data_IF_422012891667
#
_entry.id   IF_422012891667
#
_cell.length_a   1.000
_cell.length_b   1.000
_cell.length_c   1.000
_cell.angle_alpha   90.00
_cell.angle_beta   90.00
_cell.angle_gamma   90.00
#
_symmetry.space_group_name_H-M   'P 1'
#
loop_
_entity.id
_entity.type
_entity.pdbx_description
1 polymer ?
#
# COMPACT_ATOMS: atom_id res chain seq x y z
N UNK A 1 33.36 20.89 -44.82
CA UNK A 1 32.98 20.71 -43.52
C UNK A 1 32.00 20.25 -43.28
N UNK A 2 32.13 18.80 -42.35
CA UNK A 2 31.44 17.74 -42.19
C UNK A 2 30.72 18.43 -40.86
N UNK A 3 29.08 17.51 -40.98
CA UNK A 3 28.17 18.02 -40.22
C UNK A 3 28.53 16.93 -38.90
N UNK A 4 28.96 17.45 -37.41
CA UNK A 4 28.79 16.56 -36.59
C UNK A 4 27.16 16.12 -36.55
N UNK A 5 27.08 15.22 -36.85
CA UNK A 5 25.61 14.45 -35.75
C UNK A 5 25.99 13.77 -34.77
N UNK A 6 26.24 14.33 -33.60
CA UNK A 6 25.44 14.17 -32.28
C UNK A 6 24.69 12.78 -32.20
N UNK A 7 24.95 11.71 -32.58
CA UNK A 7 23.64 10.85 -32.54
C UNK A 7 23.55 11.09 -30.43
N UNK A 8 22.67 10.98 -30.35
CA UNK A 8 21.89 11.25 -28.66
C UNK A 8 21.64 9.71 -28.45
N UNK A 9 22.69 8.67 -27.96
CA UNK A 9 21.79 7.33 -28.09
C UNK A 9 21.67 6.95 -26.99
N UNK A 10 20.44 7.49 -26.36
CA UNK A 10 19.64 7.24 -25.46
C UNK A 10 18.61 6.14 -24.88
N UNK A 11 19.68 4.37 -25.07
CA UNK A 11 19.08 3.08 -25.08
C UNK A 11 18.93 3.17 -23.55
N UNK A 12 18.41 3.76 -22.28
CA UNK A 12 18.31 2.82 -21.37
C UNK A 12 17.42 2.41 -21.28
N UNK A 13 17.46 1.38 -20.85
CA UNK A 13 16.11 0.42 -20.81
C UNK A 13 14.88 0.70 -20.30
N UNK A 14 13.66 1.11 -19.96
CA UNK A 14 12.50 1.25 -19.45
C UNK A 14 12.80 0.54 -18.07
N UNK A 15 12.78 1.45 -17.01
CA UNK A 15 12.87 1.48 -15.43
C UNK A 15 12.08 -0.11 -15.13
N UNK A 16 12.41 -0.59 -14.45
CA UNK A 16 11.57 -2.31 -13.93
C UNK A 16 10.43 -1.33 -13.00
N UNK A 17 10.63 -0.20 -12.40
CA UNK A 17 9.64 0.13 -11.55
C UNK A 17 8.55 0.70 -12.33
N UNK A 18 8.42 0.68 -13.57
CA UNK A 18 7.31 1.94 -14.49
C UNK A 18 6.01 0.57 -14.41
N UNK A 19 4.83 2.25 -13.90
CA UNK A 19 4.08 1.16 -13.90
C UNK A 19 2.60 2.16 -14.74
N UNK A 20 1.88 1.52 -14.99
CA UNK A 20 0.78 1.93 -15.83
C UNK A 20 -0.54 1.55 -14.73
N UNK A 21 -0.82 3.07 -14.18
CA UNK A 21 -1.66 3.13 -12.72
C UNK A 21 -3.33 3.54 -13.02
N UNK A 22 -4.44 3.16 -13.00
CA UNK A 22 -5.51 3.55 -13.42
C UNK A 22 -5.55 4.91 -12.69
N UNK A 23 -6.11 6.15 -12.51
CA UNK A 23 -6.54 6.89 -11.81
C UNK A 23 -5.05 7.55 -11.70
N UNK A 24 -3.96 7.77 -12.00
CA UNK A 24 -2.49 8.25 -11.73
C UNK A 24 -1.61 8.34 -13.21
N UNK A 25 -2.02 9.07 -13.51
CA UNK A 25 -1.47 9.82 -15.03
C UNK A 25 -0.02 10.04 -14.96
N UNK A 26 0.78 10.40 -13.66
CA UNK A 26 1.70 10.93 -13.51
C UNK A 26 2.61 10.15 -12.54
N UNK A 27 1.93 8.69 -12.61
CA UNK A 27 2.52 7.38 -11.53
C UNK A 27 4.42 8.02 -11.49
N UNK A 28 4.92 7.36 -13.70
CA UNK A 28 6.18 7.74 -13.46
C UNK A 28 6.79 8.64 -13.08
N UNK A 29 6.59 9.76 -13.02
CA UNK A 29 7.43 10.95 -12.58
C UNK A 29 7.37 10.67 -10.58
N UNK A 30 5.83 10.90 -10.30
CA UNK A 30 5.70 9.97 -8.77
C UNK A 30 6.92 8.95 -8.63
N UNK A 31 6.89 7.91 -8.93
CA UNK A 31 8.21 6.92 -9.02
C UNK A 31 9.54 7.26 -9.10
N UNK A 32 9.67 8.06 -9.81
CA UNK A 32 11.06 9.33 -10.26
C UNK A 32 11.53 9.82 -9.07
N UNK A 33 10.57 10.35 -8.52
CA UNK A 33 10.75 11.38 -6.86
C UNK A 33 11.11 10.36 -5.83
N UNK A 34 10.91 9.09 -5.96
CA UNK A 34 10.74 8.22 -5.08
C UNK A 34 12.00 7.84 -4.65
N UNK A 35 12.80 7.48 -6.17
CA UNK A 35 13.97 6.82 -6.53
C UNK A 35 15.04 8.11 -5.85
N UNK A 36 14.90 9.25 -6.53
CA UNK A 36 15.56 10.46 -6.21
C UNK A 36 15.94 10.88 -5.02
N UNK A 37 14.47 10.82 -4.16
CA UNK A 37 14.99 10.70 -2.62
C UNK A 37 15.70 9.64 -1.70
N UNK A 38 15.45 8.80 -2.11
CA UNK A 38 16.40 7.46 -1.74
C UNK A 38 17.83 7.41 -1.95
N UNK A 39 18.11 7.90 -3.08
CA UNK A 39 19.34 8.77 -3.73
C UNK A 39 19.82 9.66 -3.41
N UNK A 40 19.02 10.31 -2.13
CA UNK A 40 19.83 11.72 -2.13
C UNK A 40 19.91 12.80 -3.18
N UNK A 41 19.13 12.50 -4.08
CA UNK A 41 19.30 13.50 -5.66
C UNK A 41 17.97 14.71 -5.41
N UNK A 42 18.23 15.77 -5.29
CA UNK A 42 17.30 16.87 -5.73
C UNK A 42 16.46 16.81 -7.60
N UNK A 43 15.57 16.30 -7.74
CA UNK A 43 14.59 16.37 -9.21
C UNK A 43 14.42 17.63 -8.93
N UNK A 44 12.67 17.64 -8.57
CA UNK A 44 11.89 19.24 -9.03
C UNK A 44 11.54 19.43 -7.98
N UNK A 45 10.63 18.12 -6.89
CA UNK A 45 10.50 18.62 -5.57
C UNK A 45 10.72 17.11 -4.84
N UNK A 46 10.51 17.59 -3.11
CA UNK A 46 10.13 16.13 -2.91
C UNK A 46 8.71 15.61 -3.09
N UNK A 47 9.02 13.86 -3.05
CA UNK A 47 7.90 13.54 -2.83
C UNK A 47 6.76 13.31 -1.34
N UNK A 48 5.41 13.76 -1.66
CA UNK A 48 4.85 14.03 -1.21
C UNK A 48 3.46 12.92 -1.22
N UNK A 49 3.43 12.40 -0.22
CA UNK A 49 2.14 11.24 -0.09
C UNK A 49 0.85 12.06 0.96
N UNK A 50 -0.58 11.53 0.10
CA UNK A 50 -1.76 12.11 0.72
C UNK A 50 -2.20 10.77 1.84
N UNK A 51 -2.31 11.23 3.25
CA UNK A 51 -3.10 10.08 3.71
C UNK A 51 -4.52 10.83 4.44
N UNK A 52 -5.74 10.28 4.07
CA UNK A 52 -6.75 10.56 5.37
C UNK A 52 -6.54 10.03 6.48
N UNK A 53 -6.46 11.11 7.58
CA UNK A 53 -6.49 10.36 9.30
C UNK A 53 -7.77 9.64 9.17
N UNK A 54 -7.36 8.51 10.02
CA UNK A 54 -8.17 7.40 10.78
C UNK A 54 -8.94 6.66 9.71
N UNK A 55 -8.49 6.80 8.39
CA UNK A 55 -9.12 5.85 6.90
C UNK A 55 -9.64 4.54 7.43
N UNK A 56 -9.02 3.66 9.01
CA UNK A 56 -9.45 2.59 9.65
C UNK A 56 -10.34 2.76 10.06
N UNK A 57 -10.87 4.16 10.45
CA UNK A 57 -12.28 3.83 11.39
C UNK A 57 -13.59 3.87 10.43
N UNK A 58 -13.51 4.32 8.60
CA UNK A 58 -14.29 3.89 7.80
C UNK A 58 -14.19 2.62 7.85
N UNK A 59 -13.30 1.88 8.31
CA UNK A 59 -13.64 0.11 7.79
C UNK A 59 -14.40 -0.22 9.12
N UNK A 60 -14.73 0.43 10.41
CA UNK A 60 -14.74 -0.27 11.19
C UNK A 60 -16.86 -0.17 11.47
N UNK A 61 -17.07 0.50 10.18
CA UNK A 61 -18.65 0.17 9.75
C UNK A 61 -19.35 -1.36 9.41
N UNK A 62 -18.13 -2.15 8.48
CA UNK A 62 -18.57 -3.10 8.39
C UNK A 62 -18.30 -4.26 9.42
N UNK A 63 -17.83 -3.74 10.76
CA UNK A 63 -17.71 -4.78 11.65
C UNK A 63 -18.10 -4.54 12.56
N UNK A 64 -19.15 -3.42 12.74
CA UNK A 64 -20.26 -2.91 14.03
C UNK A 64 -21.34 -3.88 14.19
N UNK A 65 -21.13 -4.30 15.29
CA UNK A 65 -22.65 -5.70 15.91
C UNK A 65 -22.12 -7.02 15.77
N UNK A 66 -21.26 -7.25 14.55
CA UNK A 66 -20.21 -8.77 14.57
C UNK A 66 -20.30 -9.29 15.85
N UNK A 67 -20.60 -10.24 16.02
CA UNK A 67 -20.01 -11.24 17.09
C UNK A 67 -18.63 -11.60 17.16
N UNK A 68 -17.64 -11.94 18.13
CA UNK A 68 -16.62 -12.26 17.49
C UNK A 68 -15.94 -13.20 17.24
N UNK A 69 -16.63 -14.45 16.87
CA UNK A 69 -16.70 -15.37 15.82
C UNK A 69 -16.75 -15.00 14.40
N UNK A 70 -17.76 -13.98 14.02
CA UNK A 70 -18.24 -13.03 12.70
C UNK A 70 -16.87 -12.41 12.37
N UNK A 71 -16.63 -11.25 13.05
CA UNK A 71 -15.71 -10.56 13.47
C UNK A 71 -14.69 -11.11 12.80
N UNK A 72 -14.11 -12.35 13.19
CA UNK A 72 -12.57 -13.39 12.96
C UNK A 72 -13.03 -13.76 11.38
N UNK A 73 -14.32 -14.31 11.63
CA UNK A 73 -14.38 -15.12 9.50
C UNK A 73 -14.49 -13.84 8.81
N UNK A 74 -14.87 -12.63 8.87
CA UNK A 74 -14.59 -11.58 7.78
C UNK A 74 -13.55 -11.21 8.24
N UNK A 75 -12.13 -11.33 8.81
CA UNK A 75 -10.76 -10.79 9.18
C UNK A 75 -10.53 -12.01 8.11
N UNK A 76 -10.99 -13.71 8.09
CA UNK A 76 -10.12 -14.24 7.07
C UNK A 76 -10.62 -14.81 6.21
N UNK A 77 -11.89 -13.92 5.51
CA UNK A 77 -12.33 -13.96 4.44
C UNK A 77 -12.05 -12.78 3.45
N UNK A 78 -10.98 -14.05 2.04
CA UNK A 78 -9.90 -13.13 1.46
C UNK A 78 -11.12 -12.21 0.14
N UNK A 79 -11.87 -13.13 -0.38
CA UNK A 79 -13.01 -12.70 -1.32
C UNK A 79 -13.31 -11.18 -0.64
N UNK A 80 -14.19 -10.93 0.71
CA UNK A 80 -14.67 -10.08 1.52
C UNK A 80 -13.49 -9.12 0.98
N UNK A 81 -12.59 -8.92 1.61
CA UNK A 81 -11.22 -8.06 1.18
C UNK A 81 -10.51 -7.47 0.34
N UNK A 82 -10.65 -8.86 -0.41
CA UNK A 82 -10.13 -7.98 -2.31
C UNK A 82 -11.47 -6.97 -2.78
N UNK A 83 -12.56 -7.46 -2.36
CA UNK A 83 -14.06 -6.86 -2.97
C UNK A 83 -14.22 -5.39 -2.49
N UNK A 84 -13.52 -5.28 -0.81
CA UNK A 84 -13.44 -4.11 -0.22
C UNK A 84 -12.50 -3.52 -1.25
N UNK A 85 -11.65 -3.87 -1.19
CA UNK A 85 -10.37 -3.14 -2.12
C UNK A 85 -10.30 -2.10 -3.46
N UNK A 86 -10.91 -3.76 -4.33
CA UNK A 86 -11.54 -3.21 -5.37
C UNK A 86 -12.55 -1.66 -5.66
N UNK A 87 -13.46 -1.88 -4.48
CA UNK A 87 -14.35 -0.59 -4.42
C UNK A 87 -13.88 0.76 -4.19
N UNK A 88 -12.80 0.53 -3.32
CA UNK A 88 -12.07 1.68 -2.74
C UNK A 88 -11.23 1.90 -3.90
N UNK A 89 -11.50 1.34 -5.25
CA UNK A 89 -10.03 1.97 -6.40
C UNK A 89 -11.05 2.60 -6.98
N UNK A 90 -12.57 2.57 -7.16
CA UNK A 90 -13.57 2.78 -7.94
C UNK A 90 -13.81 4.15 -8.29
N UNK A 91 -13.37 4.76 -9.25
CA UNK A 91 -13.14 6.53 -9.57
C UNK A 91 -12.60 7.01 -9.05
N UNK A 92 -11.63 6.45 -8.13
CA UNK A 92 -10.73 7.48 -7.46
C UNK A 92 -9.43 7.59 -8.51
N UNK A 93 -8.89 9.20 -8.21
CA UNK A 93 -7.89 9.55 -8.54
C UNK A 93 -6.66 9.96 -7.55
N UNK A 94 -5.81 9.39 -7.95
CA UNK A 94 -4.09 9.23 -7.06
C UNK A 94 -3.57 10.86 -7.22
N UNK A 95 -3.30 11.14 -6.34
CA UNK A 95 -2.39 12.61 -6.05
C UNK A 95 -0.79 12.23 -5.54
N UNK A 96 0.21 13.06 -6.05
CA UNK A 96 1.52 12.93 -5.68
C UNK A 96 1.93 11.67 -5.77
N UNK A 97 2.72 11.04 -4.69
CA UNK A 97 3.05 9.72 -4.69
C UNK A 97 2.34 9.05 -3.75
N UNK A 98 1.18 8.81 -4.18
CA UNK A 98 0.01 8.53 -3.34
C UNK A 98 -0.75 6.91 -3.85
N UNK A 99 0.23 5.79 -3.86
CA UNK A 99 -0.52 4.95 -5.08
C UNK A 99 -1.19 3.98 -4.74
N UNK A 100 -2.01 2.63 -5.23
CA UNK A 100 -3.09 2.10 -4.64
C UNK A 100 -2.29 0.86 -4.11
N UNK A 101 -2.37 0.39 -2.91
CA UNK A 101 -1.12 -0.38 -2.59
C UNK A 101 -2.61 -1.39 -1.60
N UNK A 102 -2.66 -2.61 -2.29
CA UNK A 102 -3.25 -3.41 -1.61
C UNK A 102 -2.55 -4.60 -0.27
N UNK A 103 -2.87 -4.35 0.89
CA UNK A 103 -2.24 -4.98 1.89
C UNK A 103 -3.22 -5.90 2.83
N UNK A 104 -3.22 -7.13 2.54
CA UNK A 104 -4.08 -8.25 2.85
C UNK A 104 -3.35 -8.98 4.22
N UNK A 105 -3.69 -7.32 5.21
CA UNK A 105 -3.01 -7.34 7.05
C UNK A 105 -4.05 -8.29 7.62
N UNK A 106 -3.38 -9.29 8.50
CA UNK A 106 -4.29 -9.47 9.61
C UNK A 106 -4.30 -8.92 10.88
N UNK A 107 -3.73 -7.77 11.02
CA UNK A 107 -3.64 -6.39 12.03
C UNK A 107 -1.77 -6.10 12.29
N UNK A 108 -1.91 -5.38 12.97
CA UNK A 108 -0.41 -5.25 13.52
C UNK A 108 0.42 -6.57 13.76
N UNK A 109 -0.12 -7.27 14.51
CA UNK A 109 0.17 -8.68 15.25
C UNK A 109 0.29 -9.39 14.30
N UNK A 110 0.27 -9.36 13.21
CA UNK A 110 0.16 -10.79 12.13
C UNK A 110 1.53 -11.69 12.46
N UNK A 111 2.58 -10.51 12.22
CA UNK A 111 3.65 -11.45 12.16
C UNK A 111 4.12 -12.51 13.58
N UNK A 112 3.33 -12.11 14.56
CA UNK A 112 3.53 -12.99 15.89
C UNK A 112 2.83 -14.54 15.60
N UNK A 113 1.44 -14.27 14.61
CA UNK A 113 0.79 -15.12 14.68
C UNK A 113 1.85 -16.30 13.91
N UNK A 114 2.21 -15.99 12.66
CA UNK A 114 3.45 -16.45 12.32
C UNK A 114 4.15 -17.64 12.76
N UNK A 115 4.42 -17.15 13.79
CA UNK A 115 5.33 -18.10 15.11
C UNK A 115 4.69 -18.60 15.57
N UNK A 116 2.99 -18.69 15.94
CA UNK A 116 1.82 -19.83 16.72
C UNK A 116 1.61 -18.60 18.02
N UNK A 117 1.57 -17.77 17.97
CA UNK A 117 1.01 -16.75 19.23
C UNK A 117 -0.94 -16.45 18.53
N UNK A 118 -1.03 -16.64 19.29
CA UNK A 118 -2.60 -16.50 18.91
C UNK A 118 -3.18 -15.49 18.88
N UNK A 119 -4.20 -15.31 17.69
CA UNK A 119 -4.93 -13.59 17.74
C UNK A 119 -6.31 -13.27 17.93
N UNK A 120 -6.24 -12.34 18.56
CA UNK A 120 -7.94 -11.54 18.46
C UNK A 120 -8.10 -10.92 17.82
N UNK A 121 -9.32 -10.26 17.27
CA UNK A 121 -9.64 -9.77 16.22
C UNK A 121 -10.93 -8.88 16.90
N UNK A 122 -10.57 -7.32 16.98
CA UNK A 122 -11.45 -6.40 16.82
C UNK A 122 -11.75 -5.54 15.61
N UNK A 123 -12.91 -4.58 16.00
CA UNK A 123 -13.37 -3.90 14.08
C UNK A 123 -12.47 -3.47 13.50
N UNK A 124 -11.35 -2.68 13.95
CA UNK A 124 -10.19 -2.22 13.31
C UNK A 124 -8.73 -2.94 13.67
N UNK A 125 -8.61 -3.39 14.33
CA UNK A 125 -7.54 -3.97 14.95
C UNK A 125 -7.43 -5.43 15.67
N UNK A 126 -6.09 -5.51 15.25
CA UNK A 126 -5.82 -7.33 15.96
C UNK A 126 -4.87 -7.31 17.06
N UNK A 127 -4.80 -8.54 17.84
CA UNK A 127 -4.03 -8.03 18.95
C UNK A 127 -3.06 -9.58 19.51
N UNK A 128 -2.00 -10.38 19.71
CA UNK A 128 -1.84 -11.35 20.06
C UNK A 128 -2.00 -11.76 21.22
N UNK A 129 -2.34 -13.09 21.92
CA UNK A 129 -1.60 -13.46 23.28
C UNK A 129 -0.33 -13.47 22.74
N UNK A 130 0.37 -13.16 24.51
CA UNK A 130 1.94 -13.32 24.40
C UNK A 130 2.57 -15.11 24.33
N UNK A 131 3.05 -15.62 23.20
CA UNK A 131 3.73 -16.58 22.94
C UNK A 131 5.00 -17.10 24.27
N UNK A 132 6.01 -15.95 23.93
CA UNK A 132 7.36 -16.55 24.97
C UNK A 132 6.82 -15.71 26.25
N UNK A 133 6.70 -16.42 27.35
CA UNK A 133 6.76 -16.54 28.79
C UNK A 133 7.92 -15.68 29.81
N UNK A 134 8.97 -16.35 29.25
CA UNK A 134 10.31 -16.08 29.97
C UNK A 134 11.43 -16.12 28.66
N UNK A 135 12.44 -15.18 29.49
CA UNK A 135 13.60 -14.49 28.61
C UNK A 135 14.74 -14.56 29.18
#
# INVERSE_FOLDING_TARGET
>A
MPETTTAHNSSQPDPWWRLDIEGMPDSDMAMRRIYAWFACEIIDRPPVRFMAHNAFLDTAADFVGLTPAECKARWYDPEYQIDRYLDALQGRRWHGETFPVYWPNLGPDVYAALYGAKLHFGEVTSWSEPLVRDW
#
